data_IF_093171135465
#
_entry.id   IF_093171135465
#
_cell.length_a   1.000
_cell.length_b   1.000
_cell.length_c   1.000
_cell.angle_alpha   90.00
_cell.angle_beta   90.00
_cell.angle_gamma   90.00
#
_symmetry.space_group_name_H-M   'P 1'
#
loop_
_entity.id
_entity.type
_entity.pdbx_description
1 polymer ?
#
# COMPACT_ATOMS: atom_id res chain seq x y z
N UNK A 1 -18.73 13.87 9.76
CA UNK A 1 -18.70 12.84 10.41
C UNK A 1 -17.81 11.25 9.29
N UNK A 2 -16.67 10.90 10.05
CA UNK A 2 -16.08 9.61 9.38
C UNK A 2 -17.25 8.27 9.17
N UNK A 3 -16.77 7.73 7.97
CA UNK A 3 -17.85 7.10 7.30
C UNK A 3 -18.06 6.12 8.37
N UNK A 4 -17.17 5.58 8.99
CA UNK A 4 -17.52 4.48 10.23
C UNK A 4 -18.73 4.62 11.44
N UNK A 5 -18.60 5.72 11.83
CA UNK A 5 -19.83 6.37 12.48
C UNK A 5 -21.40 6.36 12.07
N UNK A 6 -21.26 6.52 10.74
CA UNK A 6 -22.76 6.57 9.99
C UNK A 6 -23.77 5.73 10.36
N UNK A 7 -23.02 4.71 10.28
CA UNK A 7 -23.58 3.06 10.34
C UNK A 7 -24.47 3.34 11.91
N UNK A 8 -23.88 4.28 12.95
CA UNK A 8 -24.36 4.06 14.52
C UNK A 8 -24.55 5.20 14.75
N UNK A 9 -24.57 6.27 14.32
CA UNK A 9 -24.86 7.43 14.79
C UNK A 9 -25.47 8.42 13.83
N UNK A 10 -26.80 9.59 14.58
CA UNK A 10 -27.34 9.91 13.40
C UNK A 10 -27.24 11.26 13.91
N UNK A 11 -27.40 12.56 13.33
CA UNK A 11 -27.54 14.23 13.34
C UNK A 11 -28.28 14.21 14.88
N UNK A 12 -29.54 13.38 14.48
CA UNK A 12 -31.05 13.70 15.40
C UNK A 12 -30.30 12.84 16.80
N UNK A 13 -30.06 11.92 17.45
CA UNK A 13 -29.40 11.42 18.51
C UNK A 13 -29.17 11.86 19.42
N UNK A 14 -30.08 11.94 20.45
CA UNK A 14 -29.79 12.36 22.24
C UNK A 14 -28.16 12.31 22.40
N UNK A 15 -27.98 12.88 23.38
CA UNK A 15 -26.10 12.41 24.27
C UNK A 15 -26.53 11.09 24.77
N UNK A 16 -27.78 10.79 25.53
CA UNK A 16 -27.37 9.47 25.81
C UNK A 16 -27.22 8.57 24.53
N UNK A 17 -28.40 9.06 23.60
CA UNK A 17 -28.17 7.31 22.81
C UNK A 17 -26.62 7.52 22.28
N UNK A 18 -26.25 8.83 21.63
CA UNK A 18 -24.77 9.29 20.95
C UNK A 18 -23.49 7.97 21.88
N UNK A 19 -23.57 8.24 23.49
CA UNK A 19 -22.82 7.62 24.16
C UNK A 19 -23.16 6.31 24.12
N UNK A 20 -24.24 5.47 24.23
CA UNK A 20 -24.07 4.44 24.21
C UNK A 20 -24.27 3.98 22.24
N UNK A 21 -24.18 4.71 21.76
CA UNK A 21 -23.85 4.22 20.16
C UNK A 21 -22.09 4.23 19.55
N UNK A 22 -21.53 5.08 20.37
CA UNK A 22 -20.18 5.81 19.93
C UNK A 22 -19.53 3.92 20.87
N UNK A 23 -19.93 3.84 22.25
CA UNK A 23 -19.59 2.40 22.33
C UNK A 23 -19.90 1.58 21.93
N UNK A 24 -21.07 1.37 21.48
CA UNK A 24 -21.08 -0.02 20.69
C UNK A 24 -20.77 0.09 19.24
N UNK A 25 -20.14 1.28 18.72
CA UNK A 25 -19.49 1.46 17.51
C UNK A 25 -17.98 0.70 17.85
N UNK A 26 -16.99 1.51 18.84
CA UNK A 26 -15.88 0.74 19.51
C UNK A 26 -16.08 -0.65 19.71
N UNK A 27 -16.91 -1.14 20.09
CA UNK A 27 -16.96 -2.90 20.28
C UNK A 27 -16.81 -3.24 18.85
N UNK A 28 -18.14 -2.83 18.24
CA UNK A 28 -17.92 -3.39 16.76
C UNK A 28 -16.84 -3.34 15.83
N UNK A 29 -15.70 -2.40 15.96
CA UNK A 29 -14.41 -2.16 15.56
C UNK A 29 -13.25 -3.23 16.22
N UNK A 30 -13.47 -3.06 17.64
CA UNK A 30 -12.24 -4.14 18.45
C UNK A 30 -12.67 -5.63 17.87
N UNK A 31 -14.26 -6.29 17.62
CA UNK A 31 -14.53 -7.65 17.13
C UNK A 31 -13.69 -7.86 15.56
N UNK A 32 -14.19 -6.51 14.99
CA UNK A 32 -13.60 -6.78 13.66
C UNK A 32 -12.42 -6.69 13.40
N UNK A 33 -11.36 -5.84 14.44
CA UNK A 33 -9.93 -6.52 14.43
C UNK A 33 -10.00 -7.76 15.14
N UNK A 34 -10.12 -8.43 16.12
CA UNK A 34 -9.61 -9.22 16.73
C UNK A 34 -9.74 -10.59 15.66
N UNK A 35 -11.30 -10.60 14.45
CA UNK A 35 -11.38 -11.54 13.45
C UNK A 35 -10.96 -11.43 12.56
N UNK A 36 -10.00 -10.16 12.47
CA UNK A 36 -8.57 -9.95 11.46
C UNK A 36 -7.54 -10.52 11.51
N UNK A 37 -6.70 -10.31 13.02
CA UNK A 37 -5.89 -10.80 13.37
C UNK A 37 -6.27 -12.51 14.02
N UNK A 38 -7.00 -13.21 13.88
CA UNK A 38 -7.57 -14.32 14.19
C UNK A 38 -7.27 -15.22 12.55
N UNK A 39 -7.28 -14.33 11.56
CA UNK A 39 -7.64 -14.66 9.96
C UNK A 39 -6.29 -14.56 9.94
N UNK A 40 -5.31 -13.73 10.13
CA UNK A 40 -3.93 -13.48 9.98
C UNK A 40 -3.19 -14.72 10.40
N UNK A 41 -3.43 -14.73 11.73
CA UNK A 41 -2.17 -15.89 12.72
C UNK A 41 -3.01 -17.25 11.81
N UNK A 42 -3.91 -17.60 11.28
CA UNK A 42 -4.56 -18.89 10.84
C UNK A 42 -4.20 -19.49 9.14
N UNK A 43 -4.41 -17.98 8.35
CA UNK A 43 -4.13 -18.32 7.40
C UNK A 43 -2.58 -17.55 6.62
N UNK A 44 -2.14 -17.71 5.50
CA UNK A 44 -1.29 -17.70 4.77
C UNK A 44 -1.26 -16.55 3.92
N UNK A 45 -1.35 -15.46 3.29
CA UNK A 45 -1.69 -14.70 1.91
C UNK A 45 -0.78 -15.49 1.21
N UNK A 46 -1.13 -16.11 0.17
CA UNK A 46 -0.10 -17.11 -0.94
C UNK A 46 0.60 -15.27 -1.55
N UNK A 47 1.97 -14.94 -1.74
CA UNK A 47 2.60 -14.07 -2.64
C UNK A 47 1.96 -14.68 -4.23
N UNK A 48 1.47 -13.74 -5.21
CA UNK A 48 1.30 -13.85 -6.50
C UNK A 48 2.17 -14.51 -7.51
N UNK A 49 3.54 -14.08 -7.33
CA UNK A 49 4.94 -13.85 -7.91
C UNK A 49 5.71 -15.00 -6.84
N UNK A 50 6.82 -15.69 -7.35
CA UNK A 50 7.84 -15.85 -6.31
C UNK A 50 8.91 -14.63 -6.24
N UNK A 51 8.45 -13.53 -6.07
CA UNK A 51 9.12 -12.52 -5.52
C UNK A 51 9.93 -12.19 -4.10
N UNK A 52 10.75 -12.27 -4.06
CA UNK A 52 11.93 -12.53 -2.58
C UNK A 52 10.89 -11.17 -1.93
N UNK A 53 10.58 -9.72 -2.58
CA UNK A 53 9.98 -8.68 -2.23
C UNK A 53 8.65 -9.33 -1.63
N UNK A 54 7.81 -9.58 -2.42
CA UNK A 54 6.84 -9.93 -1.70
C UNK A 54 6.97 -11.08 -0.29
N UNK A 55 7.37 -11.88 -0.39
CA UNK A 55 8.33 -12.81 1.13
C UNK A 55 8.24 -12.16 1.88
N UNK A 56 9.25 -10.99 1.70
CA UNK A 56 9.86 -10.61 2.86
C UNK A 56 8.47 -9.70 3.63
N UNK A 57 7.26 -8.98 2.93
CA UNK A 57 6.65 -8.36 3.16
C UNK A 57 5.54 -9.09 3.87
N UNK A 58 5.12 -10.35 3.02
CA UNK A 58 4.16 -11.39 3.92
C UNK A 58 5.06 -12.01 5.62
N UNK A 59 5.80 -11.92 5.87
CA UNK A 59 6.54 -11.85 6.92
C UNK A 59 6.29 -11.18 7.95
N UNK A 60 6.24 -9.82 7.47
CA UNK A 60 6.60 -8.47 8.30
C UNK A 60 5.26 -7.71 8.60
N UNK A 61 4.47 -8.13 7.72
CA UNK A 61 2.75 -6.88 7.58
C UNK A 61 1.88 -8.42 7.69
N UNK A 62 0.64 -7.22 7.99
CA UNK A 62 -0.72 -8.07 8.26
C UNK A 62 -1.22 -8.33 6.75
N UNK A 63 -2.19 -9.00 6.54
CA UNK A 63 -2.95 -9.25 5.99
C UNK A 63 -2.95 -8.06 4.69
N UNK A 64 -3.92 -7.44 5.54
CA UNK A 64 -4.28 -6.14 4.62
C UNK A 64 -3.15 -5.12 4.43
N UNK A 65 -2.36 -5.46 4.97
CA UNK A 65 -1.07 -4.65 4.24
C UNK A 65 -0.88 -5.30 2.92
N UNK A 66 -0.29 -6.69 3.21
CA UNK A 66 -0.08 -7.62 2.37
C UNK A 66 -0.59 -7.56 1.14
N UNK A 67 -2.26 -7.56 1.42
CA UNK A 67 -2.91 -7.19 0.23
C UNK A 67 -2.83 -5.27 -0.61
N UNK A 68 -2.47 -4.45 0.17
CA UNK A 68 -2.35 -2.98 -0.67
C UNK A 68 -0.65 -3.36 -1.43
N UNK A 69 0.51 -4.24 -0.59
CA UNK A 69 1.26 -4.49 -1.52
C UNK A 69 0.90 -5.24 -2.88
N UNK A 70 0.33 -6.45 -2.54
CA UNK A 70 -0.04 -7.33 -3.71
C UNK A 70 -0.87 -6.58 -4.98
N UNK A 71 -1.56 -5.37 -4.80
CA UNK A 71 -2.19 -4.38 -5.40
C UNK A 71 -1.30 -3.31 -6.48
N UNK A 72 -0.23 -2.76 -5.86
CA UNK A 72 0.86 -2.38 -5.86
C UNK A 72 1.83 -3.35 -7.05
N UNK A 73 2.29 -4.81 -6.67
CA UNK A 73 2.71 -5.32 -7.67
C UNK A 73 1.54 -5.81 -9.01
N UNK A 74 0.62 -5.89 -8.60
CA UNK A 74 -0.34 -5.81 -9.98
C UNK A 74 -0.19 -4.90 -11.00
N UNK A 75 -0.31 -3.85 -10.47
CA UNK A 75 -0.23 -2.50 -10.86
C UNK A 75 0.64 -1.81 -11.93
N UNK A 76 2.19 -2.54 -11.41
CA UNK A 76 3.14 -2.33 -11.91
C UNK A 76 3.11 -2.80 -13.52
N UNK A 77 2.61 -3.79 -13.83
CA UNK A 77 2.28 -4.20 -15.51
C UNK A 77 1.92 -3.04 -16.29
N UNK A 78 1.22 -1.82 -15.73
CA UNK A 78 0.84 -0.69 -16.41
C UNK A 78 2.06 0.44 -16.66
N UNK A 79 3.21 0.23 -16.15
CA UNK A 79 4.61 0.41 -15.98
C UNK A 79 5.98 0.39 -16.20
N UNK A 80 6.19 1.24 -17.71
CA UNK A 80 7.04 1.00 -18.52
C UNK A 80 8.41 1.86 -18.18
N UNK A 81 9.35 1.34 -17.52
CA UNK A 81 10.57 1.90 -17.08
C UNK A 81 11.49 2.04 -18.15
N UNK A 82 12.38 3.25 -17.95
CA UNK A 82 13.53 3.60 -18.68
C UNK A 82 14.69 4.16 -17.90
N UNK A 83 15.59 3.68 -17.95
CA UNK A 83 16.93 3.76 -17.54
C UNK A 83 17.11 5.06 -18.28
N UNK A 84 17.35 6.31 -16.96
CA UNK A 84 17.66 7.73 -17.82
C UNK A 84 19.57 8.17 -17.19
N UNK A 85 19.84 8.05 -16.26
CA UNK A 85 21.01 8.06 -15.64
C UNK A 85 21.25 7.03 -14.69
N UNK A 86 22.90 6.32 -14.69
CA UNK A 86 23.14 5.93 -13.63
C UNK A 86 24.88 6.59 -13.59
N UNK A 87 24.85 6.80 -11.99
CA UNK A 87 26.30 7.29 -11.41
C UNK A 87 26.14 6.86 -10.41
N UNK A 88 27.94 6.45 -10.40
CA UNK A 88 28.55 5.32 -8.83
C UNK A 88 27.57 6.41 -7.73
N UNK A 89 26.59 4.78 -7.47
CA UNK A 89 26.05 4.80 -6.02
C UNK A 89 24.52 5.71 -6.28
N UNK A 90 24.03 5.61 -7.06
CA UNK A 90 23.03 6.88 -7.69
C UNK A 90 22.67 6.15 -9.02
N UNK A 91 20.86 5.60 -9.21
CA UNK A 91 20.66 5.05 -10.06
C UNK A 91 18.84 6.51 -10.08
N UNK A 92 18.52 6.47 -11.64
CA UNK A 92 17.69 7.83 -11.85
C UNK A 92 17.09 6.81 -13.06
N UNK A 93 15.51 6.67 -12.84
CA UNK A 93 14.64 5.72 -13.73
C UNK A 93 13.87 6.78 -13.91
N UNK A 94 13.30 6.71 -15.25
CA UNK A 94 12.06 7.51 -15.81
C UNK A 94 10.87 6.36 -15.98
N UNK A 95 9.90 6.76 -15.14
CA UNK A 95 8.84 5.33 -14.97
C UNK A 95 7.50 6.16 -15.92
N UNK A 96 7.21 5.20 -16.66
CA UNK A 96 5.84 5.82 -17.37
C UNK A 96 4.56 4.90 -17.08
N UNK A 97 3.75 5.37 -16.55
CA UNK A 97 2.72 4.89 -15.85
C UNK A 97 1.06 4.67 -16.68
N UNK A 98 0.87 4.06 -17.32
CA UNK A 98 -0.17 4.30 -18.58
C UNK A 98 -1.69 4.16 -17.98
N UNK A 99 -2.17 4.89 -18.00
CA UNK A 99 -3.35 5.35 -17.11
C UNK A 99 -4.92 4.89 -17.94
N UNK A 100 -4.79 5.14 -19.24
CA UNK A 100 -5.53 4.94 -20.27
C UNK A 100 -4.95 4.42 -21.99
N UNK A 101 -5.13 4.45 -23.27
CA UNK A 101 -5.03 3.80 -24.06
C UNK A 101 -4.29 5.07 -24.86
N UNK A 102 -4.13 6.27 -24.24
CA UNK A 102 -3.61 7.47 -25.02
C UNK A 102 -2.61 8.42 -23.78
N UNK A 103 -3.06 7.67 -22.34
CA UNK A 103 -2.53 8.78 -21.11
C UNK A 103 -1.40 8.14 -20.78
N UNK A 104 -0.34 8.51 -20.80
CA UNK A 104 1.00 8.25 -19.95
C UNK A 104 1.16 9.00 -18.95
N UNK A 105 1.71 8.86 -17.57
CA UNK A 105 1.84 9.74 -16.08
C UNK A 105 3.40 9.33 -16.39
N UNK A 106 4.30 10.49 -16.15
CA UNK A 106 5.54 10.25 -15.99
C UNK A 106 6.23 10.34 -14.66
N UNK A 107 6.91 9.75 -13.76
CA UNK A 107 7.16 9.68 -12.99
C UNK A 107 8.95 9.17 -12.58
N UNK A 108 9.21 10.10 -11.65
CA UNK A 108 11.20 9.90 -11.49
C UNK A 108 11.37 9.05 -10.37
N UNK A 109 11.99 7.75 -10.72
CA UNK A 109 12.00 6.49 -9.12
C UNK A 109 14.24 7.41 -9.44
N UNK A 110 14.19 7.15 -8.21
CA UNK A 110 15.61 7.48 -7.75
C UNK A 110 16.07 6.11 -6.62
N UNK A 111 17.35 5.50 -6.80
CA UNK A 111 17.74 4.68 -5.96
C UNK A 111 19.19 5.09 -5.51
N UNK A 112 19.34 5.20 -4.02
CA UNK A 112 20.94 5.40 -3.45
C UNK A 112 21.31 4.08 -2.63
N UNK A 113 22.14 3.57 -3.48
CA UNK A 113 22.70 2.51 -2.96
C UNK A 113 23.12 2.83 -1.84
N UNK A 114 24.32 4.04 -1.10
CA UNK A 114 24.95 4.13 -0.44
C UNK A 114 24.19 4.27 0.59
N UNK A 115 23.19 4.60 1.06
CA UNK A 115 21.64 4.94 1.65
C UNK A 115 20.73 4.17 1.82
N UNK A 116 21.02 3.05 1.14
CA UNK A 116 19.50 2.11 0.61
C UNK A 116 18.73 2.63 0.66
N UNK A 117 18.01 3.46 -0.20
CA UNK A 117 16.96 4.68 -0.04
C UNK A 117 16.47 4.54 -1.50
N UNK A 118 15.23 4.36 -1.60
CA UNK A 118 14.35 4.61 -2.95
C UNK A 118 13.62 5.67 -3.10
N UNK A 119 13.56 6.63 -3.72
CA UNK A 119 12.45 7.65 -3.55
C UNK A 119 11.98 7.56 -5.12
N UNK A 120 10.29 8.47 -4.60
CA UNK A 120 9.38 8.34 -6.12
C UNK A 120 8.65 9.29 -6.24
N UNK A 121 8.71 9.63 -7.04
CA UNK A 121 8.19 11.39 -7.31
C UNK A 121 6.73 11.50 -7.37
N UNK A 122 5.69 10.03 -7.22
CA UNK A 122 4.02 9.88 -6.97
C UNK A 122 4.28 10.37 -5.20
N UNK A 123 5.23 10.03 -4.20
CA UNK A 123 4.98 10.29 -2.95
C UNK A 123 3.57 9.85 -2.58
N UNK A 124 3.29 8.16 -2.82
CA UNK A 124 1.93 7.61 -2.85
C UNK A 124 3.02 6.14 -1.91
N UNK A 125 2.41 6.10 -1.13
CA UNK A 125 3.02 5.38 0.04
C UNK A 125 4.10 5.33 1.38
N UNK A 126 4.59 6.96 0.97
CA UNK A 126 5.63 6.76 1.98
C UNK A 126 5.24 7.27 3.16
N UNK A 127 4.52 7.15 3.77
CA UNK A 127 4.50 7.19 5.39
C UNK A 127 3.07 5.51 5.75
N UNK A 128 3.25 5.11 4.73
CA UNK A 128 2.74 3.61 4.63
C UNK A 128 3.75 2.55 4.80
N UNK A 129 5.40 3.21 4.57
CA UNK A 129 5.75 2.10 4.67
C UNK A 129 6.17 0.65 3.19
N UNK A 130 5.27 1.30 2.49
CA UNK A 130 4.78 0.78 1.44
C UNK A 130 5.76 0.98 -0.01
N UNK A 131 6.61 -0.10 -1.11
CA UNK A 131 6.83 0.51 -2.08
C UNK A 131 6.02 0.77 -2.98
N UNK A 132 5.69 2.15 -3.89
CA UNK A 132 4.60 2.52 -4.60
C UNK A 132 5.01 1.30 -6.31
N UNK A 133 4.08 1.20 -7.13
CA UNK A 133 4.43 0.45 -7.88
C UNK A 133 5.79 0.85 -9.16
N UNK A 134 6.00 2.18 -9.03
CA UNK A 134 6.87 2.74 -10.34
C UNK A 134 8.10 1.96 -9.38
N UNK A 135 8.34 2.15 -8.35
CA UNK A 135 9.26 1.68 -7.18
C UNK A 135 9.79 -0.09 -7.50
N UNK A 136 8.39 -0.22 -7.55
CA UNK A 136 8.18 -2.32 -7.82
C UNK A 136 8.91 -2.11 -9.41
N UNK A 137 8.16 -0.97 -10.36
CA UNK A 137 8.95 -1.70 -11.60
C UNK A 137 10.23 -1.47 -11.40
N UNK A 138 10.77 -0.87 -10.86
CA UNK A 138 12.15 -0.65 -11.56
C UNK A 138 13.35 -1.62 -10.66
N UNK A 139 12.62 -1.89 -9.56
CA UNK A 139 13.35 -2.89 -8.54
C UNK A 139 12.89 -4.64 -9.25
N UNK A 140 12.04 -4.64 -10.22
CA UNK A 140 11.84 -5.93 -11.07
C UNK A 140 12.38 -6.27 -12.36
N UNK A 141 13.74 -5.71 -12.16
CA UNK A 141 14.80 -5.99 -13.48
C UNK A 141 15.55 -6.56 -12.79
N UNK A 142 15.82 -7.36 -11.59
CA UNK A 142 16.56 -8.11 -11.38
C UNK A 142 16.01 -9.66 -11.54
#
# INVERSE_FOLDING_TARGET
>A
MHSFFNKFITRNSSLIQFVKQYDNCLGSREQRERESDAVDFHTVILCAKKSSIEAQFQHVYTHQKCREVQAQFRGKVNCITKLTNSTLGYLVDEVGEQVSSSIFNKFVVTYDSVAAQMKCQCLLFESRGILCRHALSVLSYE
#
